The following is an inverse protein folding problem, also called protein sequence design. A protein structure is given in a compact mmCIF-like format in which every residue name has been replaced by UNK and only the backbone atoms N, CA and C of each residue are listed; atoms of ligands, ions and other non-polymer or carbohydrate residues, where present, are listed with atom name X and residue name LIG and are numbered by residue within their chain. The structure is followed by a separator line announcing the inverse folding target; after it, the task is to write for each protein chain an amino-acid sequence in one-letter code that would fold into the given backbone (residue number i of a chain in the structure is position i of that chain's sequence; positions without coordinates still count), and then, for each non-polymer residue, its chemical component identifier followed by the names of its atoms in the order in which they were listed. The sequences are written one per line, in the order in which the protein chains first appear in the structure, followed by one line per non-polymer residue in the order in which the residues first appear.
data_IF_810892177953
#
_entry.id   IF_810892177953
#
_cell.length_a   1.000
_cell.length_b   1.000
_cell.length_c   1.000
_cell.angle_alpha   90.00
_cell.angle_beta   90.00
_cell.angle_gamma   90.00
#
_symmetry.space_group_name_H-M   'P 1'
#
loop_
_entity.id
_entity.type
_entity.pdbx_description
1 polymer ?
#
# COMPACT_ATOMS: atom_id res chain seq x y z
N UNK A 1 5.04 17.25 -15.30
CA UNK A 1 6.03 16.94 -14.47
C UNK A 1 7.31 15.87 -15.10
N UNK A 2 8.65 15.31 -14.27
CA UNK A 2 8.82 14.19 -14.27
C UNK A 2 8.49 13.23 -13.27
N UNK A 3 8.32 11.96 -13.62
CA UNK A 3 8.02 11.46 -12.88
C UNK A 3 8.91 10.61 -11.42
N UNK A 4 10.36 11.18 -11.66
CA UNK A 4 11.14 10.57 -11.15
C UNK A 4 11.23 11.12 -9.43
N UNK A 5 10.48 12.31 -8.87
CA UNK A 5 9.84 12.65 -7.79
C UNK A 5 9.61 11.80 -6.78
N UNK A 6 8.34 11.35 -7.88
CA UNK A 6 7.28 10.61 -7.32
C UNK A 6 7.69 9.30 -6.66
N UNK A 7 8.49 8.93 -7.60
CA UNK A 7 8.76 7.31 -7.51
C UNK A 7 9.89 7.14 -6.20
N UNK A 8 10.53 8.44 -6.16
CA UNK A 8 11.62 8.46 -4.64
C UNK A 8 10.81 8.52 -3.82
N UNK A 9 9.57 9.23 -3.50
CA UNK A 9 8.79 9.33 -2.17
C UNK A 9 8.04 8.34 -2.16
N UNK A 10 7.47 7.00 -3.20
CA UNK A 10 7.15 5.74 -2.90
C UNK A 10 8.28 4.86 -2.21
N UNK A 11 9.30 5.07 -2.83
CA UNK A 11 10.54 4.19 -2.79
C UNK A 11 11.00 4.11 -1.09
N UNK A 12 10.79 5.75 -0.30
CA UNK A 12 11.10 5.72 0.72
C UNK A 12 10.10 5.85 1.58
N UNK A 13 8.88 5.63 1.24
CA UNK A 13 7.64 5.63 1.97
C UNK A 13 7.89 3.96 1.97
N UNK A 14 7.50 3.37 1.27
CA UNK A 14 8.02 1.72 1.46
C UNK A 14 8.72 1.27 2.15
N UNK A 15 10.18 1.70 2.35
CA UNK A 15 11.25 1.24 3.16
C UNK A 15 10.85 1.44 4.68
N UNK A 16 10.68 2.70 5.09
CA UNK A 16 10.12 3.09 6.38
C UNK A 16 8.50 2.01 6.86
N UNK A 17 7.99 2.01 5.85
CA UNK A 17 6.68 1.48 6.29
C UNK A 17 6.88 -0.16 6.55
N UNK A 18 7.65 -0.91 5.26
CA UNK A 18 7.92 -2.24 5.57
C UNK A 18 8.63 -2.60 6.61
N UNK A 19 9.98 -1.60 7.48
CA UNK A 19 10.60 -2.15 8.26
C UNK A 19 9.81 -1.65 9.66
N UNK A 20 8.44 -0.66 9.95
CA UNK A 20 7.40 -0.70 10.65
C UNK A 20 6.54 -1.92 10.79
N UNK A 21 6.59 -2.31 9.71
CA UNK A 21 5.43 -3.34 9.66
C UNK A 21 6.02 -4.93 10.24
N UNK A 22 7.05 -5.15 9.82
CA UNK A 22 7.90 -6.12 10.07
C UNK A 22 7.92 -5.98 11.63
N UNK A 23 8.44 -4.79 12.58
CA UNK A 23 8.31 -5.23 13.70
C UNK A 23 6.75 -5.03 15.00
N UNK A 24 5.86 -5.40 13.60
CA UNK A 24 4.22 -5.65 14.70
C UNK A 24 4.48 -7.08 15.45
N UNK A 25 4.02 -6.85 16.17
CA UNK A 25 3.52 -8.18 17.19
C UNK A 25 1.94 -8.82 16.71
N UNK A 26 1.55 -9.91 16.36
CA UNK A 26 -0.14 -10.34 15.96
C UNK A 26 -0.80 -9.79 16.97
N UNK A 27 -0.81 -9.33 18.15
CA UNK A 27 -1.10 -8.38 18.49
C UNK A 27 -2.29 -6.61 17.86
N UNK A 28 -0.62 -6.33 17.75
CA UNK A 28 -0.92 -4.98 16.70
C UNK A 28 -1.31 -5.65 15.61
N UNK A 29 -0.88 -6.45 14.84
CA UNK A 29 -1.34 -6.76 13.44
C UNK A 29 -2.83 -7.07 13.51
N UNK A 30 -3.45 -7.19 14.48
CA UNK A 30 -5.03 -7.42 15.37
C UNK A 30 -5.51 -6.40 15.17
N UNK A 31 -5.25 -5.00 15.92
CA UNK A 31 -5.55 -3.71 15.67
C UNK A 31 -6.36 -3.44 14.84
N UNK A 32 -7.35 -2.06 14.47
CA UNK A 32 -8.01 -1.82 13.51
C UNK A 32 -8.43 -0.02 13.45
N UNK A 33 -8.78 0.41 12.23
CA UNK A 33 -9.83 1.59 12.74
C UNK A 33 -10.82 1.42 11.47
N UNK A 34 -11.45 2.83 12.18
CA UNK A 34 -12.41 2.83 10.96
C UNK A 34 -12.79 3.98 10.56
N UNK A 35 -12.67 3.87 8.97
CA UNK A 35 -12.78 4.35 8.01
C UNK A 35 -13.94 5.73 8.16
N UNK A 36 -13.88 6.59 7.96
CA UNK A 36 -14.91 7.69 8.57
C UNK A 36 -15.79 7.91 7.54
N UNK A 37 -15.64 7.84 6.45
CA UNK A 37 -16.52 8.04 5.24
C UNK A 37 -17.20 6.69 5.16
N UNK A 38 -17.09 5.30 5.36
CA UNK A 38 -17.31 3.95 4.53
C UNK A 38 -17.77 3.45 6.18
N UNK A 39 -17.63 4.05 7.28
CA UNK A 39 -17.97 3.67 8.97
C UNK A 39 -17.08 2.03 8.79
N UNK A 40 -16.37 1.63 7.74
CA UNK A 40 -16.21 -0.07 7.89
C UNK A 40 -14.50 0.04 8.70
N UNK A 41 -14.57 -1.15 9.78
CA UNK A 41 -13.91 -1.37 10.75
C UNK A 41 -12.70 -2.23 9.92
N UNK A 42 -11.41 -2.15 9.66
CA UNK A 42 -10.68 -2.56 9.20
C UNK A 42 -9.14 -2.82 9.84
N UNK A 43 -8.89 -4.14 10.16
CA UNK A 43 -7.43 -4.45 10.92
C UNK A 43 -6.78 -4.20 9.60
N UNK A 44 -5.15 -4.06 10.80
CA UNK A 44 -4.25 -3.42 9.68
C UNK A 44 -3.88 -4.67 8.74
N UNK A 45 -3.38 -5.96 9.38
CA UNK A 45 -3.08 -6.58 8.36
C UNK A 45 -4.13 -7.42 6.86
N UNK A 46 -5.81 -6.48 7.02
CA UNK A 46 -6.23 -6.59 5.64
C UNK A 46 -6.08 -5.29 5.41
N UNK A 47 -5.70 -4.25 5.89
CA UNK A 47 -5.31 -2.67 5.34
C UNK A 47 -3.91 -3.03 4.32
N UNK A 48 -2.50 -3.78 4.96
CA UNK A 48 -1.68 -4.01 4.20
C UNK A 48 -2.02 -5.11 2.97
N UNK A 49 -2.94 -6.27 3.27
CA UNK A 49 -3.23 -6.64 1.59
C UNK A 49 -3.92 -6.59 1.08
N UNK A 50 -4.83 -5.28 1.47
CA UNK A 50 -5.35 -4.25 0.47
C UNK A 50 -4.36 -3.44 -0.66
N UNK A 51 -3.14 -2.59 0.33
CA UNK A 51 -2.54 -1.86 -0.52
C UNK A 51 -1.27 -2.67 -1.17
N UNK A 52 -0.80 -3.80 -0.98
CA UNK A 52 -0.17 -5.14 -1.25
C UNK A 52 -0.89 -5.34 -3.01
N UNK A 53 -2.28 -5.66 -2.84
CA UNK A 53 -2.77 -5.79 -4.04
C UNK A 53 -3.12 -4.19 -5.11
N UNK A 54 -3.26 -3.02 -4.14
CA UNK A 54 -3.55 -2.00 -5.10
C UNK A 54 -2.33 -1.77 -5.85
N UNK A 55 -1.20 -2.00 -5.55
CA UNK A 55 0.37 -1.67 -6.04
C UNK A 55 0.65 -2.30 -6.94
N UNK A 56 0.41 -3.85 -7.38
CA UNK A 56 -0.02 -4.83 -8.34
C UNK A 56 -1.02 -4.45 -9.49
N UNK A 57 -2.10 -3.73 -8.62
CA UNK A 57 -3.08 -3.50 -10.02
C UNK A 57 -3.09 -2.32 -10.52
N UNK A 58 -2.45 -1.18 -10.02
CA UNK A 58 -1.93 -0.02 -10.42
C UNK A 58 -0.85 -0.38 -11.45
N UNK A 59 -0.10 -0.99 -11.05
CA UNK A 59 1.44 -1.71 -12.25
C UNK A 59 0.96 -2.18 -13.22
N UNK A 60 -0.01 -3.16 -12.82
CA UNK A 60 -0.74 -4.10 -14.37
C UNK A 60 -1.16 -2.78 -15.41
N UNK A 61 -2.23 -1.80 -14.58
CA UNK A 61 -2.70 -0.86 -15.76
C UNK A 61 -1.30 -0.07 -16.62
N UNK A 62 0.07 0.03 -16.38
CA UNK A 62 0.76 0.64 -16.42
C UNK A 62 1.29 -0.69 -17.60
N UNK A 63 1.54 -1.45 -17.08
CA UNK A 63 2.28 -2.20 -17.97
C UNK A 63 1.19 -3.21 -19.25
N UNK A 64 0.44 -3.40 -19.30
CA UNK A 64 -1.13 -3.64 -19.90
C UNK A 64 -1.03 -2.96 -21.20
N UNK A 65 -1.11 -1.41 -20.51
CA UNK A 65 -0.85 -0.10 -21.28
C UNK A 65 0.16 -0.21 -22.57
N UNK A 66 1.09 -0.33 -21.87
CA UNK A 66 2.80 -0.34 -22.51
C UNK A 66 2.43 -1.67 -23.54
N UNK A 67 1.76 -2.98 -23.33
CA UNK A 67 2.50 -4.57 -24.21
C UNK A 67 1.04 -3.96 -25.08
N UNK A 68 0.13 -2.92 -25.12
CA UNK A 68 -0.70 -2.83 -25.98
C UNK A 68 -0.74 -1.19 -27.42
N UNK A 69 0.91 -0.51 -26.72
CA UNK A 69 1.24 -0.12 -28.18
C UNK A 69 2.01 -0.87 -28.50
#
# INVERSE_FOLDING_TARGET
MPVEPSLKIIEGIHQHWAALLESFTEDEWNRAFVNPESGNTLQLKKALALYAWHSKHHLAHVTETIKSF
#
